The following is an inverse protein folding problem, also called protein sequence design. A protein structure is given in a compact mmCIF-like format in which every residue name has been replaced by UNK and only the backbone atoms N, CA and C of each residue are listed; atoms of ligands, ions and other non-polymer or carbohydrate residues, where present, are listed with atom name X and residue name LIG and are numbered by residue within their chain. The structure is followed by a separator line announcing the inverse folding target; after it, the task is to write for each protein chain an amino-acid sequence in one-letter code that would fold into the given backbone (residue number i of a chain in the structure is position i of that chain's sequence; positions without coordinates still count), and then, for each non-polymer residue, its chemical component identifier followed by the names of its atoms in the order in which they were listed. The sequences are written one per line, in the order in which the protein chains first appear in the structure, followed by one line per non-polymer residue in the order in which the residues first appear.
data_IF_953759868402
#
_entry.id   IF_953759868402
#
_cell.length_a   1.000
_cell.length_b   1.000
_cell.length_c   1.000
_cell.angle_alpha   90.00
_cell.angle_beta   90.00
_cell.angle_gamma   90.00
#
_symmetry.space_group_name_H-M   'P 1'
#
loop_
_entity.id
_entity.type
_entity.pdbx_description
1 polymer ?
#
# COMPACT_ATOMS: atom_id res chain seq x y z
N UNK A 1 -10.24 -3.73 -29.83
CA UNK A 1 -8.74 -4.40 -29.30
C UNK A 1 -8.40 -4.67 -28.11
N UNK A 2 -8.79 -5.96 -27.54
CA UNK A 2 -8.41 -5.72 -26.27
C UNK A 2 -6.43 -5.36 -25.57
N UNK A 3 -6.73 -4.57 -24.97
CA UNK A 3 -5.43 -3.72 -24.08
C UNK A 3 -4.31 -5.15 -23.91
N UNK A 4 -3.55 -5.01 -24.17
CA UNK A 4 -2.10 -6.13 -23.93
C UNK A 4 -1.68 -6.24 -22.31
N UNK A 5 -2.18 -7.46 -21.65
CA UNK A 5 -1.91 -7.67 -20.01
C UNK A 5 -0.52 -7.66 -20.40
N UNK A 6 -0.06 -7.24 -18.97
CA UNK A 6 1.18 -7.28 -18.17
C UNK A 6 1.42 -8.49 -17.92
N UNK A 7 2.79 -9.06 -18.28
CA UNK A 7 3.84 -10.01 -18.07
C UNK A 7 4.30 -10.03 -16.84
N UNK A 8 4.55 -11.73 -16.01
CA UNK A 8 5.14 -11.05 -14.94
C UNK A 8 6.35 -12.37 -15.03
N UNK A 9 7.66 -12.21 -14.69
CA UNK A 9 8.90 -12.98 -14.42
C UNK A 9 9.28 -12.92 -12.79
N UNK A 10 9.52 -14.26 -12.79
CA UNK A 10 10.79 -13.65 -11.55
C UNK A 10 12.21 -13.32 -11.72
N UNK A 11 12.11 -12.42 -10.34
CA UNK A 11 13.58 -12.03 -10.54
C UNK A 11 14.55 -12.65 -9.87
N UNK A 12 15.46 -13.66 -11.02
CA UNK A 12 16.49 -14.37 -10.58
C UNK A 12 16.04 -15.46 -9.39
N UNK A 13 16.99 -16.10 -8.52
CA UNK A 13 16.79 -16.84 -7.23
C UNK A 13 15.93 -16.13 -6.42
N UNK A 14 15.60 -15.52 -6.17
CA UNK A 14 14.77 -14.39 -5.13
C UNK A 14 13.84 -14.73 -4.49
N UNK A 15 12.98 -15.39 -5.36
CA UNK A 15 11.52 -15.98 -5.86
C UNK A 15 10.67 -14.76 -5.75
N UNK A 16 11.14 -13.09 -5.71
CA UNK A 16 10.01 -12.35 -6.45
C UNK A 16 9.45 -12.60 -7.76
N UNK A 17 8.22 -12.35 -7.72
CA UNK A 17 7.36 -12.28 -8.69
C UNK A 17 7.14 -10.90 -9.30
N UNK A 18 8.01 -10.44 -10.69
CA UNK A 18 7.79 -8.79 -11.00
C UNK A 18 7.58 -8.44 -12.22
N UNK A 19 6.93 -7.53 -12.55
CA UNK A 19 6.37 -7.26 -13.69
C UNK A 19 7.72 -7.21 -14.77
N UNK A 20 7.43 -7.29 -15.84
CA UNK A 20 8.72 -7.47 -16.90
C UNK A 20 8.92 -5.72 -17.08
N UNK A 21 8.39 -5.25 -16.81
CA UNK A 21 8.70 -3.89 -17.23
C UNK A 21 8.60 -3.55 -15.23
N UNK A 22 9.81 -2.57 -14.92
CA UNK A 22 10.00 -2.10 -13.42
C UNK A 22 9.81 -0.30 -13.57
N UNK A 23 8.66 0.32 -13.12
CA UNK A 23 8.65 1.64 -12.87
C UNK A 23 9.94 2.28 -12.09
N UNK A 24 11.00 3.11 -12.63
CA UNK A 24 11.83 3.97 -12.27
C UNK A 24 11.06 5.43 -11.53
N UNK A 25 11.68 5.20 -10.19
CA UNK A 25 10.46 6.34 -9.41
C UNK A 25 11.54 7.92 -9.54
N UNK A 26 12.64 7.80 -10.09
CA UNK A 26 13.17 9.16 -9.89
C UNK A 26 12.75 10.14 -10.38
N UNK A 27 12.15 10.14 -11.88
CA UNK A 27 10.86 11.22 -11.77
C UNK A 27 10.02 11.95 -11.45
N UNK A 28 9.99 11.07 -9.90
CA UNK A 28 8.54 11.67 -9.13
C UNK A 28 9.33 12.03 -7.95
N UNK A 29 8.76 13.36 -7.68
CA UNK A 29 9.66 14.04 -6.17
C UNK A 29 9.53 15.51 -6.13
N UNK A 30 10.36 16.42 -6.25
CA UNK A 30 10.48 17.84 -5.95
C UNK A 30 10.84 18.40 -7.31
N UNK A 31 10.61 19.24 -7.96
CA UNK A 31 10.40 19.77 -9.31
C UNK A 31 12.09 20.88 -8.39
N UNK A 32 12.22 21.03 -7.43
CA UNK A 32 13.52 22.02 -7.04
C UNK A 32 14.35 21.03 -6.96
N UNK A 33 14.59 19.52 -7.14
CA UNK A 33 15.80 19.10 -7.20
C UNK A 33 16.01 18.61 -8.61
N UNK A 34 15.38 18.44 -9.79
CA UNK A 34 15.77 18.97 -11.36
C UNK A 34 14.39 19.07 -11.72
N UNK A 35 14.39 20.03 -13.32
CA UNK A 35 13.30 20.58 -13.80
C UNK A 35 12.65 19.64 -14.14
N UNK A 36 13.08 18.42 -14.61
CA UNK A 36 11.79 16.88 -15.18
C UNK A 36 10.83 16.43 -14.16
N UNK A 37 11.24 16.48 -13.02
CA UNK A 37 10.70 16.13 -11.63
C UNK A 37 9.27 16.47 -11.59
N UNK A 38 8.66 15.41 -11.62
CA UNK A 38 7.04 15.78 -11.15
C UNK A 38 6.73 15.53 -9.60
N UNK A 39 5.83 16.45 -9.16
CA UNK A 39 5.27 16.87 -7.91
C UNK A 39 4.47 15.40 -7.95
N UNK A 40 3.93 15.35 -7.06
CA UNK A 40 2.81 14.49 -6.53
C UNK A 40 1.47 14.39 -7.09
N UNK A 41 1.00 15.54 -7.34
CA UNK A 41 0.08 16.40 -7.98
C UNK A 41 -0.02 15.55 -9.86
N UNK A 42 1.24 15.59 -10.35
CA UNK A 42 1.27 15.24 -11.79
C UNK A 42 2.21 13.50 -11.50
N UNK A 43 2.44 13.44 -10.38
CA UNK A 43 2.98 11.87 -10.47
C UNK A 43 2.26 10.77 -10.60
N UNK A 44 0.66 10.97 -9.38
CA UNK A 44 -0.17 9.69 -9.09
C UNK A 44 -0.82 9.86 -10.38
N UNK A 45 -1.44 10.62 -11.47
CA UNK A 45 -2.10 9.65 -12.26
C UNK A 45 -0.93 8.82 -12.78
N UNK A 46 0.22 8.89 -12.90
CA UNK A 46 1.07 7.94 -14.02
C UNK A 46 1.54 7.03 -13.13
N UNK A 47 1.67 7.27 -11.77
CA UNK A 47 1.99 5.56 -10.86
C UNK A 47 0.42 4.67 -10.78
N UNK A 48 -1.06 5.84 -10.78
CA UNK A 48 -1.99 4.91 -10.86
C UNK A 48 -2.25 4.21 -12.60
N UNK A 49 -1.68 5.07 -12.82
CA UNK A 49 -1.96 4.17 -14.58
C UNK A 49 -1.01 3.00 -14.96
N UNK A 50 0.12 2.99 -14.28
CA UNK A 50 1.52 2.18 -14.34
C UNK A 50 0.59 0.75 -13.53
N UNK A 51 0.05 1.08 -12.04
CA UNK A 51 -0.56 0.10 -11.28
C UNK A 51 -1.95 -0.25 -12.39
N UNK A 52 -2.30 0.23 -12.58
CA UNK A 52 -3.81 -0.17 -13.62
C UNK A 52 -3.51 -1.41 -14.51
N UNK A 53 -2.24 -0.35 -15.14
CA UNK A 53 -1.60 -1.46 -16.07
C UNK A 53 -1.05 -2.56 -16.09
N UNK A 54 -0.58 -3.07 -14.59
CA UNK A 54 -0.38 -4.37 -13.87
C UNK A 54 0.85 -4.26 -13.48
N UNK A 55 1.86 -3.23 -13.67
CA UNK A 55 2.99 -2.80 -13.23
C UNK A 55 2.92 -3.00 -11.39
N UNK A 56 3.92 -3.81 -10.72
CA UNK A 56 4.14 -4.16 -9.62
C UNK A 56 4.86 -3.66 -8.45
N UNK A 57 5.98 -3.31 -9.70
CA UNK A 57 7.84 -3.31 -8.86
C UNK A 57 7.92 -1.64 -9.28
N UNK A 58 8.71 -0.76 -8.18
CA UNK A 58 9.08 0.25 -8.53
C UNK A 58 10.70 0.08 -7.77
N UNK A 59 11.49 0.81 -8.61
CA UNK A 59 12.76 0.88 -8.63
C UNK A 59 12.61 2.58 -7.68
N UNK A 60 13.80 2.78 -6.36
CA UNK A 60 13.38 3.97 -6.06
C UNK A 60 14.81 4.29 -5.26
N UNK A 61 15.45 5.16 -4.86
CA UNK A 61 16.67 5.21 -4.40
C UNK A 61 16.56 6.55 -2.93
N UNK A 62 17.07 6.49 -2.26
CA UNK A 62 17.65 8.08 -1.53
C UNK A 62 17.62 9.27 -1.66
N UNK A 63 18.33 9.19 -2.65
CA UNK A 63 19.08 10.31 -3.75
C UNK A 63 17.72 10.66 -4.40
N UNK A 64 16.91 10.35 -5.04
CA UNK A 64 15.84 10.73 -5.40
C UNK A 64 15.13 11.67 -4.65
N UNK A 65 15.31 12.82 -5.76
CA UNK A 65 14.65 14.26 -4.96
C UNK A 65 14.74 14.10 -3.40
N UNK A 66 16.19 13.25 -2.64
CA UNK A 66 16.39 13.97 -1.34
C UNK A 66 15.21 12.77 -0.82
N UNK A 67 14.51 11.86 -1.01
CA UNK A 67 13.88 10.95 -0.39
C UNK A 67 12.43 11.55 -0.80
N UNK A 68 11.95 12.15 -1.07
CA UNK A 68 10.87 12.82 -1.73
C UNK A 68 10.18 12.31 -2.75
N UNK A 69 10.94 11.22 -3.64
CA UNK A 69 10.42 10.35 -4.41
C UNK A 69 10.23 9.20 -3.62
N UNK A 70 10.06 8.71 -2.58
CA UNK A 70 10.36 7.68 -1.24
C UNK A 70 9.10 8.22 -0.55
N UNK A 71 8.78 9.86 -0.39
CA UNK A 71 7.76 10.33 0.37
C UNK A 71 6.66 10.79 -0.62
N UNK A 72 6.96 10.58 -1.69
CA UNK A 72 5.09 10.29 -2.23
C UNK A 72 4.50 9.85 -1.76
N UNK A 73 4.32 9.51 -0.48
CA UNK A 73 2.96 9.58 0.25
C UNK A 73 1.78 9.52 -0.72
N UNK A 74 1.69 8.21 -0.74
CA UNK A 74 0.85 7.92 -1.94
C UNK A 74 -0.55 8.47 -1.21
N UNK A 75 -0.90 9.51 -2.39
CA UNK A 75 -2.42 10.60 -1.20
C UNK A 75 -3.59 9.79 -0.82
N UNK A 76 -3.95 9.01 -1.19
CA UNK A 76 -4.46 7.61 -0.97
C UNK A 76 -4.41 7.34 0.24
N UNK A 77 -3.14 6.87 0.78
CA UNK A 77 -2.45 6.35 2.05
C UNK A 77 -2.52 7.94 3.17
N UNK A 78 -2.27 8.93 2.62
CA UNK A 78 -2.47 10.49 3.28
C UNK A 78 -4.04 10.23 3.61
N UNK A 79 -4.77 10.42 2.55
CA UNK A 79 -6.32 10.69 2.97
C UNK A 79 -6.84 9.60 3.50
N UNK A 80 -6.34 8.31 3.41
CA UNK A 80 -7.15 7.25 4.57
C UNK A 80 -6.59 7.51 5.83
N UNK A 81 -5.33 8.05 5.81
CA UNK A 81 -4.56 8.28 7.61
C UNK A 81 -5.75 9.43 7.95
N UNK A 82 -5.95 10.34 7.04
CA UNK A 82 -6.59 11.65 7.34
C UNK A 82 -8.09 10.98 7.70
N UNK A 83 -9.21 9.98 6.79
CA UNK A 83 -10.14 9.56 7.28
C UNK A 83 -10.02 8.43 8.72
N UNK A 84 -9.20 7.97 9.19
CA UNK A 84 -8.74 7.35 10.09
C UNK A 84 -8.84 8.15 11.46
N UNK A 85 -8.32 9.25 11.13
CA UNK A 85 -8.61 10.27 12.01
C UNK A 85 -9.59 10.73 12.33
N UNK A 86 -10.36 11.45 11.32
CA UNK A 86 -11.95 12.09 10.85
C UNK A 86 -12.74 10.45 12.28
N UNK A 87 -12.65 9.60 11.51
CA UNK A 87 -13.57 8.81 12.23
C UNK A 87 -13.02 8.64 13.73
N UNK A 88 -11.67 8.42 14.06
CA UNK A 88 -11.24 8.49 15.61
C UNK A 88 -12.05 9.45 16.33
N UNK A 89 -12.10 10.70 15.94
CA UNK A 89 -12.70 12.20 16.66
C UNK A 89 -13.87 12.16 17.09
N UNK A 90 -14.73 11.47 15.17
CA UNK A 90 -16.25 11.03 15.68
C UNK A 90 -16.63 9.88 16.94
N UNK A 91 -15.86 9.63 17.06
CA UNK A 91 -15.90 8.35 18.26
C UNK A 91 -15.13 8.23 19.44
N UNK A 92 -14.53 9.25 19.79
CA UNK A 92 -13.55 9.68 21.01
C UNK A 92 -12.74 8.77 20.71
N UNK A 93 -12.28 8.16 20.23
CA UNK A 93 -10.93 7.07 20.00
C UNK A 93 -9.77 7.51 19.95
N UNK A 94 -8.82 6.93 19.40
CA UNK A 94 -7.70 6.96 19.47
C UNK A 94 -7.49 6.37 17.59
N UNK A 95 -6.58 7.21 17.62
CA UNK A 95 -6.04 6.17 15.06
C UNK A 95 -6.32 4.75 15.51
N UNK A 96 -5.15 4.34 16.78
CA UNK A 96 -4.74 3.15 16.10
C UNK A 96 -6.30 1.96 16.65
N UNK A 97 -7.01 2.60 17.20
CA UNK A 97 -8.50 1.79 17.88
C UNK A 97 -9.51 1.41 16.52
N UNK A 98 -9.11 2.39 15.78
CA UNK A 98 -9.94 2.44 13.97
C UNK A 98 -9.04 1.66 13.55
N UNK A 99 -7.88 1.79 12.89
CA UNK A 99 -6.99 1.13 12.58
C UNK A 99 -7.25 -0.41 12.34
N UNK A 100 -7.02 -0.52 13.71
CA UNK A 100 -7.24 -2.44 14.47
C UNK A 100 -8.50 -2.89 13.85
N UNK A 101 -9.51 -2.21 14.33
CA UNK A 101 -11.10 -2.20 13.93
C UNK A 101 -11.19 -2.63 12.86
N UNK A 102 -11.12 -1.68 11.72
CA UNK A 102 -11.11 -2.09 10.79
C UNK A 102 -10.29 -3.02 10.10
N UNK A 103 -9.19 -3.71 10.41
CA UNK A 103 -8.92 -4.08 10.17
C UNK A 103 -9.08 -5.66 10.61
N UNK A 104 -9.59 -5.90 11.83
CA UNK A 104 -10.44 -7.05 12.50
C UNK A 104 -12.10 -6.94 11.57
N UNK A 105 -12.21 -6.23 11.22
CA UNK A 105 -13.92 -6.37 10.19
C UNK A 105 -13.54 -6.72 9.29
N UNK A 106 -12.46 -6.51 8.34
CA UNK A 106 -11.85 -7.36 7.28
C UNK A 106 -11.43 -8.84 7.31
N UNK A 107 -11.30 -9.67 8.73
CA UNK A 107 -11.33 -11.04 8.98
C UNK A 107 -9.71 -10.60 9.03
N UNK A 108 -9.15 -9.64 9.50
CA UNK A 108 -7.74 -9.79 9.68
C UNK A 108 -7.16 -10.06 11.05
N UNK A 109 -6.07 -10.53 11.62
CA UNK A 109 -5.79 -10.67 12.87
C UNK A 109 -4.44 -10.15 13.04
N UNK A 110 -4.36 -8.94 12.93
CA UNK A 110 -3.52 -7.41 12.95
C UNK A 110 -2.59 -7.59 13.84
N UNK A 111 -1.06 -7.94 13.64
CA UNK A 111 0.19 -8.18 14.81
C UNK A 111 0.37 -6.10 15.24
N UNK A 112 0.00 -5.92 16.61
CA UNK A 112 0.48 -4.86 16.78
C UNK A 112 1.86 -4.91 18.02
N UNK A 113 2.54 -3.78 17.39
CA UNK A 113 3.76 -3.67 18.24
C UNK A 113 3.44 -2.79 19.42
N UNK A 114 3.58 -3.63 20.46
CA UNK A 114 3.20 -3.11 21.98
C UNK A 114 4.95 -2.91 22.99
N UNK A 115 4.87 -1.89 23.46
CA UNK A 115 6.37 -1.63 24.27
C UNK A 115 6.16 -1.10 25.56
N UNK A 116 4.59 -1.11 26.18
CA UNK A 116 3.98 -0.97 27.41
C UNK A 116 3.50 -1.68 27.64
N UNK A 117 2.79 -1.70 29.42
CA UNK A 117 0.97 -2.71 30.36
C UNK A 117 0.36 -1.67 29.23
N UNK A 118 0.41 -0.48 29.29
CA UNK A 118 -0.71 0.32 29.41
C UNK A 118 -1.12 0.52 28.25
N UNK A 119 -0.31 0.40 26.84
CA UNK A 119 -0.70 0.25 25.64
C UNK A 119 -1.13 -1.82 25.27
N UNK A 120 -0.47 -2.40 25.92
CA UNK A 120 -1.16 -3.73 25.81
C UNK A 120 -2.91 -3.73 26.20
N UNK A 121 -2.91 -3.28 27.27
CA UNK A 121 -4.48 -2.61 28.10
C UNK A 121 -5.71 -1.93 27.00
N UNK A 122 -4.60 -1.02 26.39
CA UNK A 122 -5.23 0.22 25.13
C UNK A 122 -5.84 -1.07 24.17
N UNK A 123 -4.56 -1.83 23.78
CA UNK A 123 -5.04 -2.22 22.44
C UNK A 123 -6.28 -3.87 23.00
N UNK A 124 -6.21 -4.57 24.19
CA UNK A 124 -7.42 -5.47 24.08
C UNK A 124 -8.79 -4.74 24.46
N UNK A 125 -8.40 -3.44 25.04
CA UNK A 125 -9.67 -2.35 25.02
C UNK A 125 -10.37 -2.00 23.29
N UNK A 126 -9.51 -1.76 22.58
CA UNK A 126 -9.23 -1.48 20.84
C UNK A 126 -10.07 -2.75 20.06
N UNK A 127 -9.58 -3.62 20.32
CA UNK A 127 -9.83 -5.07 19.36
C UNK A 127 -11.46 -5.57 19.64
N UNK A 128 -12.28 -5.05 20.85
CA UNK A 128 -13.67 -4.92 20.77
C UNK A 128 -14.38 -3.82 20.62
N UNK A 129 -13.84 -2.92 20.37
CA UNK A 129 -14.54 -1.86 19.39
C UNK A 129 -14.95 -2.04 18.07
N UNK A 130 -16.48 -2.29 17.45
CA UNK A 130 -16.94 -2.58 16.63
C UNK A 130 -17.01 -1.48 15.41
N UNK A 131 -16.02 -1.46 14.65
CA UNK A 131 -16.61 -0.20 13.46
C UNK A 131 -17.87 -0.46 12.37
N UNK A 132 -18.56 0.36 12.45
CA UNK A 132 -19.53 0.97 11.62
C UNK A 132 -19.36 0.33 10.34
N UNK A 133 -20.48 -0.37 9.79
CA UNK A 133 -20.38 -0.42 8.06
C UNK A 133 -19.95 0.54 7.58
N UNK A 134 -21.01 2.08 7.85
CA UNK A 134 -20.73 3.59 6.80
C UNK A 134 -19.24 3.80 7.11
N UNK A 135 -18.86 3.80 8.36
CA UNK A 135 -17.05 4.36 8.58
C UNK A 135 -16.50 3.29 8.11
N UNK A 136 -16.31 2.05 7.69
CA UNK A 136 -15.45 1.24 7.21
C UNK A 136 -15.99 1.45 5.91
N UNK A 137 -17.33 1.80 5.17
CA UNK A 137 -17.08 2.07 3.55
C UNK A 137 -16.43 3.28 3.17
N UNK A 138 -16.67 4.43 4.53
CA UNK A 138 -16.01 5.55 4.56
C UNK A 138 -14.20 5.39 4.30
N UNK A 139 -13.92 4.50 5.06
CA UNK A 139 -12.61 4.23 5.21
C UNK A 139 -11.88 3.48 3.81
N UNK A 140 -12.60 2.57 3.44
CA UNK A 140 -12.12 2.27 1.87
C UNK A 140 -12.43 2.97 0.58
N UNK A 141 -13.73 3.52 0.42
CA UNK A 141 -13.93 4.32 -0.60
C UNK A 141 -12.55 5.23 -1.48
N UNK A 142 -11.37 5.30 -0.39
CA UNK A 142 -10.24 5.88 -1.17
C UNK A 142 -9.56 4.34 -1.25
N UNK A 143 -9.38 3.44 -0.85
CA UNK A 143 -8.64 2.53 -0.75
C UNK A 143 -8.33 1.78 -2.40
N UNK A 144 -7.10 2.01 -2.71
CA UNK A 144 -6.91 1.61 -4.26
C UNK A 144 -6.53 -0.30 -3.99
N UNK A 145 -7.14 -1.66 -4.09
CA UNK A 145 -6.57 -2.48 -3.51
C UNK A 145 -5.42 -2.78 -4.19
N UNK A 146 -4.40 -3.16 -3.76
CA UNK A 146 -3.18 -3.74 -4.02
C UNK A 146 -3.43 -5.40 -4.82
N UNK A 147 -2.56 -5.31 -5.77
CA UNK A 147 -2.85 -6.67 -6.42
C UNK A 147 -1.80 -7.65 -5.39
N UNK A 148 -2.27 -8.84 -5.15
CA UNK A 148 -1.88 -9.95 -4.57
C UNK A 148 -0.07 -10.32 -5.47
N UNK A 149 0.78 -9.74 -4.26
CA UNK A 149 2.04 -10.04 -4.60
C UNK A 149 2.42 -11.05 -3.49
N UNK A 150 2.68 -12.37 -4.55
CA UNK A 150 3.11 -13.29 -3.33
C UNK A 150 3.23 -14.58 -4.12
N UNK A 151 3.78 -15.85 -3.13
CA UNK A 151 3.66 -16.98 -4.35
C UNK A 151 2.36 -17.80 -4.22
N UNK A 152 2.19 -17.97 -5.77
CA UNK A 152 0.54 -18.75 -5.77
C UNK A 152 0.59 -20.42 -5.80
N UNK A 153 0.07 -20.71 -4.85
CA UNK A 153 0.29 -22.42 -4.23
C UNK A 153 -0.23 -22.86 -5.15
N UNK A 154 -1.18 -22.51 -6.53
CA UNK A 154 -2.02 -23.16 -7.80
C UNK A 154 -0.46 -23.41 -8.47
N UNK A 155 0.77 -22.25 -8.49
CA UNK A 155 1.67 -22.77 -9.42
C UNK A 155 2.80 -23.82 -8.69
N UNK A 156 2.36 -24.78 -8.83
CA UNK A 156 3.60 -26.37 -8.30
C UNK A 156 4.81 -26.07 -9.16
N UNK A 157 5.44 -26.34 -8.80
CA UNK A 157 6.86 -26.32 -8.82
C UNK A 157 7.38 -27.77 -9.75
N UNK A 158 6.05 -28.41 -10.02
CA UNK A 158 6.26 -29.34 -11.21
C UNK A 158 6.08 -29.21 -12.75
N UNK A 159 5.49 -27.85 -12.80
CA UNK A 159 5.31 -27.16 -14.25
C UNK A 159 6.10 -26.44 -14.70
N UNK A 160 7.62 -26.35 -13.80
CA UNK A 160 8.99 -25.83 -14.65
C UNK A 160 10.05 -26.36 -14.47
N UNK A 161 9.99 -27.48 -15.68
CA UNK A 161 10.88 -28.87 -15.90
C UNK A 161 12.13 -28.70 -15.35
N UNK A 162 12.60 -29.69 -15.30
CA UNK A 162 13.88 -29.71 -14.76
C UNK A 162 15.22 -29.54 -15.24
N UNK A 163 16.34 -28.58 -14.61
CA UNK A 163 17.34 -27.97 -15.22
C UNK A 163 18.03 -29.36 -14.20
#
# INVERSE_FOLDING_TARGET
MTAPKMQYVYLGSSGLKVSRVILGAMSFGSPQWQPWVLDSSAALPILKHAYDSGINTWDTADVYSHGESERIENEVDKMIVGRVEEVAKKHGVNMATIATAWSIKKGDIPIIGLSSKERVDEAVKSSNFELSDEDAAYLEEPYLPKTVSGFDPHVTWRSVGRL
#
